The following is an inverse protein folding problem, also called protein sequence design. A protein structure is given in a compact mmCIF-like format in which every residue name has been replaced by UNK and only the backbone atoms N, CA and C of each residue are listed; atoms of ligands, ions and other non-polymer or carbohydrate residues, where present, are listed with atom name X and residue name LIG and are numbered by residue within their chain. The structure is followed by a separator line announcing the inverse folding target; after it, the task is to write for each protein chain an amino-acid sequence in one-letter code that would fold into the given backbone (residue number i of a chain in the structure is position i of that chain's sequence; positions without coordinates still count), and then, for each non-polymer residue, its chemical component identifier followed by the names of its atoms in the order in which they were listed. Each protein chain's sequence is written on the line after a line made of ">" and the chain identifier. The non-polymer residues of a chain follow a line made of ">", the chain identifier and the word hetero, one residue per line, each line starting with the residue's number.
data_IF_256378709486
#
_entry.id   IF_256378709486
#
_cell.length_a   1.000
_cell.length_b   1.000
_cell.length_c   1.000
_cell.angle_alpha   90.00
_cell.angle_beta   90.00
_cell.angle_gamma   90.00
#
_symmetry.space_group_name_H-M   'P 1'
#
loop_
_entity.id
_entity.type
_entity.pdbx_description
1 polymer ?
#
# COMPACT_ATOMS: atom_id res chain seq x y z
N UNK A 1 -19.77 5.21 17.49
CA UNK A 1 -18.71 4.95 16.97
C UNK A 1 -18.40 6.73 16.59
N UNK A 2 -16.75 6.41 16.90
CA UNK A 2 -16.03 7.93 16.97
C UNK A 2 -15.57 7.72 15.31
N UNK A 3 -15.66 9.22 14.81
CA UNK A 3 -15.34 9.36 13.00
C UNK A 3 -13.65 9.81 13.67
N UNK A 4 -12.58 8.67 13.23
CA UNK A 4 -11.44 9.10 13.17
C UNK A 4 -10.46 8.13 14.00
N UNK A 5 -10.73 6.64 14.12
CA UNK A 5 -9.96 5.72 15.00
C UNK A 5 -9.50 4.90 14.11
N UNK A 6 -9.33 5.21 13.12
CA UNK A 6 -8.53 3.76 11.83
C UNK A 6 -7.37 4.88 11.30
N UNK A 7 -5.78 4.10 11.13
CA UNK A 7 -4.53 4.65 10.43
C UNK A 7 -5.39 4.45 8.57
N UNK A 8 -5.26 6.06 7.96
CA UNK A 8 -5.71 6.28 7.09
C UNK A 8 -4.30 6.73 6.12
N UNK A 9 -4.74 6.42 5.19
CA UNK A 9 -3.28 6.63 3.90
C UNK A 9 -3.76 7.83 3.10
N UNK A 10 -2.57 8.79 3.19
CA UNK A 10 -2.93 9.91 2.77
C UNK A 10 -1.80 10.39 1.23
N UNK A 11 -2.01 10.59 0.35
CA UNK A 11 -1.13 11.36 -0.26
C UNK A 11 -1.17 13.23 -0.49
N UNK A 12 -0.12 13.37 -0.11
CA UNK A 12 0.00 15.06 -0.02
C UNK A 12 1.34 15.72 -0.94
N UNK A 13 0.86 16.63 -1.84
CA UNK A 13 1.39 17.53 -1.95
C UNK A 13 1.67 18.80 -1.38
N UNK A 14 2.92 18.91 -0.40
CA UNK A 14 2.86 20.35 0.50
C UNK A 14 1.95 20.20 1.74
N UNK A 15 1.25 21.20 1.59
CA UNK A 15 -0.14 21.19 3.15
C UNK A 15 -1.20 20.60 2.32
N UNK A 16 -1.63 20.18 0.76
CA UNK A 16 -2.73 19.92 -0.10
C UNK A 16 -2.77 18.74 0.25
N UNK A 17 -4.38 17.90 0.36
CA UNK A 17 -4.31 16.55 0.45
C UNK A 17 -4.73 16.23 -1.28
N UNK A 18 -3.99 15.16 -1.84
CA UNK A 18 -4.11 15.12 -3.51
C UNK A 18 -5.00 13.68 -3.31
N UNK A 19 -5.27 12.78 -2.69
CA UNK A 19 -5.51 11.55 -2.84
C UNK A 19 -5.84 11.09 -1.13
N UNK A 20 -6.81 10.21 -0.98
CA UNK A 20 -7.28 9.83 0.74
C UNK A 20 -7.30 8.34 -0.24
N UNK A 21 -6.97 7.70 0.36
CA UNK A 21 -6.92 6.06 0.57
C UNK A 21 -7.72 5.35 1.46
N UNK A 22 -8.08 6.58 2.30
CA UNK A 22 -8.92 5.70 3.32
C UNK A 22 -8.34 4.70 4.46
N UNK A 23 -9.09 4.14 5.50
CA UNK A 23 -8.75 3.18 6.34
C UNK A 23 -8.50 2.25 5.71
N UNK A 24 -7.55 1.24 6.66
CA UNK A 24 -7.09 0.03 6.12
C UNK A 24 -8.35 -0.76 6.81
N UNK A 25 -8.34 -1.81 6.02
CA UNK A 25 -9.61 -2.61 6.55
C UNK A 25 -9.23 -4.36 6.75
N UNK A 26 -8.03 -4.52 7.13
CA UNK A 26 -7.74 -5.60 7.46
C UNK A 26 -6.48 -6.15 6.40
N UNK A 27 -7.24 -5.87 4.89
CA UNK A 27 -6.20 -6.27 4.00
C UNK A 27 -5.79 -4.96 2.94
N UNK A 28 -6.49 -4.21 2.22
CA UNK A 28 -5.80 -2.90 1.87
C UNK A 28 -6.74 -1.90 2.21
N UNK A 29 -6.05 -0.96 1.94
CA UNK A 29 -6.87 0.65 2.15
C UNK A 29 -7.98 0.75 1.46
N UNK A 30 -9.00 1.54 1.96
CA UNK A 30 -10.64 1.72 1.18
C UNK A 30 -11.01 1.70 -0.06
N UNK A 31 -9.69 2.69 -0.19
CA UNK A 31 -9.29 4.19 -1.67
C UNK A 31 -8.67 3.47 -2.80
N UNK A 32 -8.32 2.02 -2.55
CA UNK A 32 -7.70 1.49 -3.19
C UNK A 32 -8.41 0.64 -4.26
N UNK A 33 -9.39 0.75 -4.91
CA UNK A 33 -10.35 0.32 -5.82
C UNK A 33 -9.67 -1.13 -6.43
N UNK A 34 -8.92 -0.52 -7.35
CA UNK A 34 -8.44 -1.68 -8.24
C UNK A 34 -6.92 -2.88 -7.70
N UNK A 35 -6.95 -2.69 -6.71
CA UNK A 35 -5.72 -4.36 -5.81
C UNK A 35 -6.47 -5.03 -6.00
N UNK A 36 -6.47 -5.94 -7.28
CA UNK A 36 -7.09 -7.44 -7.65
C UNK A 36 -5.80 -8.58 -6.83
N UNK A 37 -6.54 -8.62 -5.09
CA UNK A 37 -5.48 -9.80 -4.95
C UNK A 37 -5.02 -10.92 -5.63
N UNK A 38 -3.87 -11.02 -5.46
CA UNK A 38 -3.07 -12.12 -6.25
C UNK A 38 -3.68 -13.55 -5.81
N UNK A 39 -4.31 -13.96 -7.02
CA UNK A 39 -4.84 -15.63 -6.77
C UNK A 39 -3.86 -15.96 -5.97
N UNK A 40 -2.19 -16.49 -6.34
CA UNK A 40 -1.33 -16.74 -6.08
C UNK A 40 -1.14 -17.02 -4.11
N UNK A 41 -2.08 -15.82 -3.56
CA UNK A 41 -1.74 -15.59 -2.28
C UNK A 41 0.03 -15.36 -2.20
N UNK A 42 1.24 -15.11 -3.25
CA UNK A 42 2.32 -14.72 -2.97
C UNK A 42 2.73 -12.96 -1.85
N UNK A 43 1.52 -12.53 -2.43
CA UNK A 43 1.56 -11.00 -1.80
C UNK A 43 1.21 -10.87 -0.73
N UNK A 44 1.67 -10.78 0.53
CA UNK A 44 0.18 -10.36 1.53
C UNK A 44 0.87 -8.89 2.12
N UNK A 45 -0.15 -8.24 2.65
CA UNK A 45 0.16 -7.06 3.01
C UNK A 45 -0.61 -6.41 4.54
N UNK A 46 -0.01 -5.93 5.19
CA UNK A 46 0.01 -5.98 6.56
C UNK A 46 0.13 -4.28 6.86
N UNK A 47 -0.45 -3.68 7.75
CA UNK A 47 -0.50 -2.57 8.80
C UNK A 47 -0.34 -3.05 10.30
N UNK A 48 0.97 -2.69 10.19
CA UNK A 48 1.58 -2.83 12.14
C UNK A 48 1.15 -2.09 12.50
N UNK A 49 0.12 -2.31 13.40
CA UNK A 49 -0.44 -0.80 14.55
C UNK A 49 0.05 -1.33 16.19
N UNK A 50 0.52 -1.30 16.99
CA UNK A 50 1.20 -1.08 17.89
C UNK A 50 1.47 0.29 18.69
N UNK A 51 2.43 -0.11 20.10
CA UNK A 51 3.02 1.00 21.17
C UNK A 51 3.77 1.66 20.45
N UNK A 52 4.39 1.06 19.48
CA UNK A 52 6.29 1.62 19.00
C UNK A 52 6.24 1.73 17.67
N UNK A 53 5.07 1.30 17.04
CA UNK A 53 5.29 1.82 15.62
C UNK A 53 4.33 1.66 14.92
N UNK A 54 3.77 2.16 13.60
CA UNK A 54 2.66 2.44 12.69
C UNK A 54 3.62 2.66 11.26
N UNK A 55 3.13 1.66 10.62
CA UNK A 55 3.76 1.06 9.26
C UNK A 55 2.58 0.41 8.34
N UNK A 56 2.73 0.13 7.57
CA UNK A 56 1.93 -0.26 6.08
C UNK A 56 3.39 -1.37 5.46
N UNK A 57 3.51 -2.30 5.45
CA UNK A 57 4.75 -3.27 4.74
C UNK A 57 3.55 -4.31 3.51
N UNK A 58 4.72 -5.14 2.80
CA UNK A 58 4.24 -5.92 1.46
C UNK A 58 5.23 -6.85 1.86
N UNK A 59 4.91 -8.09 2.17
CA UNK A 59 5.95 -9.44 1.95
C UNK A 59 5.42 -10.27 0.45
N UNK A 60 6.66 -10.45 -0.72
CA UNK A 60 6.80 -10.73 -1.72
C UNK A 60 7.52 -12.15 -1.67
N UNK A 61 6.52 -13.33 -2.27
CA UNK A 61 7.45 -14.91 -2.12
C UNK A 61 7.60 -15.33 -3.43
N UNK A 62 8.63 -14.37 -4.16
CA UNK A 62 8.93 -14.90 -5.32
C UNK A 62 10.61 -14.46 -5.22
N UNK A 63 11.48 -15.13 -6.13
CA UNK A 63 12.86 -15.14 -6.06
C UNK A 63 13.07 -14.35 -6.92
N UNK A 64 12.55 -14.15 -8.18
CA UNK A 64 12.58 -13.68 -9.11
C UNK A 64 12.13 -12.58 -9.74
N UNK A 65 11.09 -11.75 -9.09
CA UNK A 65 10.21 -10.86 -9.06
C UNK A 65 10.83 -9.36 -7.79
N UNK A 66 11.36 -8.20 -8.35
CA UNK A 66 10.90 -7.24 -7.50
C UNK A 66 9.67 -6.54 -7.55
N UNK A 67 9.38 -6.22 -6.00
CA UNK A 67 7.92 -5.20 -5.79
C UNK A 67 8.26 -3.80 -5.24
N UNK A 68 7.70 -3.23 -5.87
CA UNK A 68 8.17 -1.53 -5.64
C UNK A 68 7.13 -0.72 -5.47
N UNK A 69 6.70 -0.30 -4.17
CA UNK A 69 5.39 0.93 -4.75
C UNK A 69 5.92 1.91 -5.04
N UNK A 70 5.62 2.72 -5.98
CA UNK A 70 6.07 3.84 -6.10
C UNK A 70 5.04 5.20 -6.05
N UNK A 71 4.97 6.90 -6.19
CA UNK A 71 4.58 8.11 -6.41
C UNK A 71 4.56 8.32 -7.73
N UNK A 72 3.98 8.22 -8.22
CA UNK A 72 4.08 8.33 -9.86
C UNK A 72 3.88 9.95 -10.34
N UNK A 73 4.47 10.58 -10.64
CA UNK A 73 4.25 12.60 -10.88
C UNK A 73 2.91 12.91 -11.14
N UNK A 74 2.12 11.93 -11.71
CA UNK A 74 0.75 12.83 -11.63
C UNK A 74 0.19 12.23 -9.80
N UNK A 75 0.23 12.01 -9.55
CA UNK A 75 0.45 11.76 -7.76
C UNK A 75 -0.69 10.60 -7.58
N UNK A 76 -0.16 9.17 -7.88
CA UNK A 76 -0.96 8.31 -7.51
C UNK A 76 0.35 7.22 -7.16
N UNK A 77 -0.35 6.15 -6.26
CA UNK A 77 -0.01 5.27 -5.72
C UNK A 77 0.40 4.25 -6.75
N UNK A 78 1.53 3.40 -7.12
CA UNK A 78 1.60 2.50 -7.75
C UNK A 78 2.22 1.46 -7.59
N UNK A 79 2.07 0.10 -7.23
CA UNK A 79 3.30 -0.94 -7.17
C UNK A 79 3.30 -1.88 -8.62
N UNK A 80 4.31 -1.32 -9.53
CA UNK A 80 4.86 -1.93 -10.54
C UNK A 80 5.86 -3.15 -10.15
N UNK A 81 5.34 -3.99 -10.73
CA UNK A 81 6.79 -5.00 -10.52
C UNK A 81 7.17 -4.68 -11.10
N UNK A 82 8.80 -4.45 -10.53
CA UNK A 82 9.99 -4.37 -11.63
C UNK A 82 10.26 -5.41 -12.61
N UNK A 83 10.26 -5.57 -13.40
CA UNK A 83 11.12 -6.73 -14.25
C UNK A 83 12.16 -7.67 -13.82
N UNK A 84 12.08 -8.69 -14.49
CA UNK A 84 13.18 -9.64 -14.10
C UNK A 84 14.79 -9.33 -13.46
N UNK A 85 15.06 -9.88 -12.52
CA UNK A 85 16.14 -9.39 -11.75
C UNK A 85 17.10 -10.17 -13.41
N UNK A 86 17.53 -9.23 -14.19
CA UNK A 86 18.42 -9.57 -15.34
C UNK A 86 19.81 -10.43 -14.10
N UNK A 87 20.44 -10.88 -14.39
CA UNK A 87 21.80 -11.60 -13.84
C UNK A 87 22.68 -11.08 -14.80
#
# INVERSE_FOLDING_TARGET
>A
MVKGKYAQLYLRKSSVIRARYGPYDGMLFAGHPDYEPDPTARLKNDLIVNQNEMYWMYTYDSPIFMLRTVVTPDGKISVPASTEKNE
#
